data_IF_685380395387
#
_entry.id   IF_685380395387
#
_cell.length_a   1.000
_cell.length_b   1.000
_cell.length_c   1.000
_cell.angle_alpha   90.00
_cell.angle_beta   90.00
_cell.angle_gamma   90.00
#
_symmetry.space_group_name_H-M   'P 1'
#
loop_
_entity.id
_entity.type
_entity.pdbx_description
1 polymer ?
#
# COMPACT_ATOMS: atom_id res chain seq x y z
N UNK A 1 -61.09 29.20 33.15
CA UNK A 1 -61.11 27.86 33.25
C UNK A 1 -60.45 26.94 31.50
N UNK A 2 -59.98 28.16 30.73
CA UNK A 2 -59.77 27.72 29.39
C UNK A 2 -58.11 28.11 28.75
N UNK A 3 -57.54 28.92 29.29
CA UNK A 3 -56.24 29.51 28.72
C UNK A 3 -55.45 27.66 29.85
N UNK A 4 -55.57 27.36 30.21
CA UNK A 4 -54.75 26.12 31.22
C UNK A 4 -54.97 24.62 30.10
N UNK A 5 -55.79 24.76 29.31
CA UNK A 5 -55.77 23.13 28.41
C UNK A 5 -55.20 23.42 27.37
N UNK A 6 -55.13 24.84 27.02
CA UNK A 6 -54.33 25.09 25.58
C UNK A 6 -52.97 25.63 25.52
N UNK A 7 -51.82 25.53 26.79
CA UNK A 7 -50.64 25.43 27.25
C UNK A 7 -50.36 24.00 27.45
N UNK A 8 -51.12 22.98 27.37
CA UNK A 8 -50.88 21.89 27.90
C UNK A 8 -50.85 21.02 26.11
N UNK A 9 -51.67 21.50 25.45
CA UNK A 9 -52.02 20.85 24.06
C UNK A 9 -50.38 21.45 23.35
N UNK A 10 -50.10 22.90 23.48
CA UNK A 10 -48.87 23.05 23.06
C UNK A 10 -47.72 22.37 23.23
N UNK A 11 -47.69 22.54 24.43
CA UNK A 11 -46.91 21.44 25.45
C UNK A 11 -45.92 19.82 25.06
N UNK A 12 -47.27 19.40 24.84
CA UNK A 12 -47.90 17.74 24.04
C UNK A 12 -47.32 17.91 23.29
N UNK A 13 -47.69 18.86 21.97
CA UNK A 13 -47.50 18.65 20.16
C UNK A 13 -45.86 19.17 20.37
N UNK A 14 -44.68 20.09 21.12
CA UNK A 14 -43.90 20.41 21.14
C UNK A 14 -42.58 18.94 21.42
N UNK A 15 -43.21 18.61 22.83
CA UNK A 15 -42.45 17.36 23.08
C UNK A 15 -42.67 16.46 22.33
N UNK A 16 -43.56 16.18 21.58
CA UNK A 16 -43.91 15.11 20.45
C UNK A 16 -43.10 15.27 19.28
N UNK A 17 -42.93 16.13 18.80
CA UNK A 17 -42.64 16.90 17.53
C UNK A 17 -40.28 17.22 17.67
N UNK A 18 -40.15 17.17 19.22
CA UNK A 18 -38.50 17.23 19.36
C UNK A 18 -38.19 15.44 19.45
N UNK A 19 -39.48 14.37 20.20
CA UNK A 19 -38.86 12.98 20.42
C UNK A 19 -38.99 12.61 18.52
N UNK A 20 -40.13 12.94 17.85
CA UNK A 20 -39.62 12.66 16.13
C UNK A 20 -38.46 13.25 15.72
N UNK A 21 -37.68 14.64 15.77
CA UNK A 21 -36.45 15.04 15.38
C UNK A 21 -35.20 13.73 16.39
N UNK A 22 -35.47 13.60 17.15
CA UNK A 22 -34.59 13.36 17.70
C UNK A 22 -34.29 11.50 17.12
N UNK A 23 -35.67 11.09 17.12
CA UNK A 23 -35.67 9.44 16.21
C UNK A 23 -35.44 9.75 14.70
N UNK A 24 -35.42 10.50 13.89
CA UNK A 24 -34.36 10.62 12.95
C UNK A 24 -32.67 11.19 12.89
N UNK A 25 -32.45 11.17 14.20
CA UNK A 25 -30.77 11.20 13.98
C UNK A 25 -30.41 9.51 14.44
N UNK A 26 -30.84 8.54 14.96
CA UNK A 26 -30.14 7.21 15.15
C UNK A 26 -30.18 6.51 13.73
N UNK A 27 -30.62 7.02 12.73
CA UNK A 27 -30.26 5.88 11.68
C UNK A 27 -28.91 6.03 11.10
N UNK A 28 -27.96 6.74 11.56
CA UNK A 28 -27.01 6.86 11.31
C UNK A 28 -25.99 5.65 11.97
N UNK A 29 -26.58 4.85 11.37
CA UNK A 29 -25.97 3.08 11.83
C UNK A 29 -24.45 3.72 11.08
N UNK A 30 -23.42 3.74 11.65
CA UNK A 30 -22.24 3.25 11.28
C UNK A 30 -21.71 1.93 10.65
N UNK A 31 -22.49 1.99 8.93
CA UNK A 31 -21.91 0.72 8.73
C UNK A 31 -20.74 0.17 8.87
N UNK A 32 -19.76 -0.57 9.96
CA UNK A 32 -18.91 -1.21 9.71
C UNK A 32 -18.78 -1.12 8.21
N UNK A 33 -18.57 -0.29 7.27
CA UNK A 33 -18.09 -0.92 5.87
C UNK A 33 -17.00 -0.96 6.46
N UNK A 34 -16.57 -2.65 5.73
CA UNK A 34 -15.42 -3.46 5.86
C UNK A 34 -14.94 -2.88 4.24
N UNK A 35 -15.10 -2.18 3.50
CA UNK A 35 -14.59 -1.61 2.63
C UNK A 35 -13.46 -0.68 2.31
N UNK A 36 -13.26 -0.36 3.77
CA UNK A 36 -11.87 0.33 3.64
C UNK A 36 -10.69 -0.25 3.17
N UNK A 37 -10.15 0.37 2.02
CA UNK A 37 -9.02 0.15 1.78
C UNK A 37 -7.64 -0.18 2.64
N UNK A 38 -7.34 -0.74 2.35
CA UNK A 38 -6.01 -1.57 3.50
C UNK A 38 -5.10 -2.44 2.93
N UNK A 39 -3.80 -1.80 3.48
CA UNK A 39 -2.94 -2.59 2.49
C UNK A 39 -2.31 -2.77 3.74
N UNK A 40 -2.28 -5.05 4.02
CA UNK A 40 -1.79 -5.34 5.10
C UNK A 40 0.28 -5.63 5.07
N UNK A 41 0.21 -6.14 3.91
CA UNK A 41 1.71 -7.06 3.52
C UNK A 41 2.00 -6.86 2.02
N UNK A 42 3.62 -7.37 1.84
CA UNK A 42 4.02 -6.99 0.56
C UNK A 42 4.75 -8.02 0.44
N UNK A 43 4.64 -8.90 -0.48
CA UNK A 43 5.41 -10.19 -1.13
C UNK A 43 6.34 -9.96 -2.26
N UNK A 44 7.19 -10.95 -2.22
CA UNK A 44 8.14 -10.88 -3.35
C UNK A 44 8.00 -11.72 -4.71
N UNK A 45 7.17 -12.57 -4.44
CA UNK A 45 7.02 -13.53 -5.66
C UNK A 45 4.86 -13.63 -5.08
N UNK A 46 4.63 -14.21 -6.71
CA UNK A 46 3.19 -14.55 -6.62
C UNK A 46 2.85 -15.51 -6.34
N UNK A 47 4.01 -16.83 -6.10
CA UNK A 47 3.14 -18.08 -5.79
C UNK A 47 3.61 -17.99 -4.17
N UNK A 48 2.68 -18.76 -3.42
CA UNK A 48 2.68 -18.79 -2.20
C UNK A 48 3.69 -19.78 -1.52
N UNK A 49 3.84 -20.49 -1.90
CA UNK A 49 5.62 -21.34 -1.76
C UNK A 49 6.82 -21.07 -1.19
N UNK A 50 7.48 -20.19 -1.69
CA UNK A 50 8.43 -19.15 -1.82
C UNK A 50 8.44 -17.78 -1.43
N UNK A 51 6.78 -17.17 -1.28
CA UNK A 51 6.86 -15.74 -1.12
C UNK A 51 7.67 -15.22 0.36
N UNK A 52 8.43 -14.55 0.23
CA UNK A 52 8.86 -13.76 0.99
C UNK A 52 8.00 -12.38 1.74
N UNK A 53 7.21 -12.07 2.68
CA UNK A 53 7.02 -10.80 3.28
C UNK A 53 8.24 -9.84 2.79
N UNK A 54 8.39 -8.52 2.53
CA UNK A 54 9.34 -7.59 1.79
C UNK A 54 8.80 -6.23 2.44
N UNK A 55 9.81 -5.40 2.62
CA UNK A 55 9.40 -3.98 3.22
C UNK A 55 10.29 -3.08 1.90
N UNK A 56 10.99 -3.46 1.50
CA UNK A 56 11.41 -2.95 -0.09
C UNK A 56 11.52 -3.94 -1.55
N UNK A 57 11.32 -3.33 -2.59
CA UNK A 57 11.84 -4.16 -3.53
C UNK A 57 12.76 -3.34 -4.75
N UNK A 58 13.11 -4.04 -5.76
CA UNK A 58 13.64 -2.76 -6.73
C UNK A 58 12.64 -2.73 -8.06
N UNK A 59 13.14 -1.93 -8.56
CA UNK A 59 12.26 -1.57 -10.23
C UNK A 59 12.01 -2.88 -11.11
N UNK A 60 10.70 -2.67 -11.91
CA UNK A 60 11.18 -4.22 -12.43
C UNK A 60 10.57 -5.33 -12.24
N UNK A 61 10.59 -5.39 -10.90
CA UNK A 61 9.99 -6.71 -9.54
C UNK A 61 8.62 -6.98 -10.10
N UNK A 62 8.44 -8.08 -9.79
CA UNK A 62 6.85 -8.41 -9.49
C UNK A 62 6.55 -8.69 -8.15
N UNK A 63 5.30 -8.06 -7.92
CA UNK A 63 4.92 -8.14 -6.30
C UNK A 63 3.54 -8.45 -6.28
N UNK A 64 3.45 -9.14 -4.84
CA UNK A 64 2.08 -9.58 -4.69
C UNK A 64 1.61 -8.67 -3.02
N UNK A 65 0.71 -7.64 -3.52
CA UNK A 65 -0.26 -7.03 -2.32
C UNK A 65 -0.70 -7.39 -1.53
N UNK A 66 -1.05 -8.28 -0.36
CA UNK A 66 -2.33 -8.46 0.77
C UNK A 66 -2.78 -7.18 1.26
N UNK A 67 -3.94 -7.06 1.23
CA UNK A 67 -4.47 -6.57 2.07
C UNK A 67 -6.27 -6.92 2.21
N UNK A 68 -7.02 -5.13 1.97
CA UNK A 68 -8.58 -5.99 2.04
C UNK A 68 -8.99 -4.45 1.09
N UNK A 69 -10.90 -4.69 0.64
CA UNK A 69 -11.17 -3.42 0.15
C UNK A 69 -10.27 -3.07 -1.43
N UNK A 70 -10.22 -3.90 -1.99
CA UNK A 70 -9.69 -3.63 -3.38
C UNK A 70 -10.53 -4.41 -4.65
N UNK A 71 -11.58 -4.37 -4.45
CA UNK A 71 -12.70 -4.19 -5.35
C UNK A 71 -12.81 -3.10 -5.86
N UNK A 72 -13.12 -3.02 -6.86
CA UNK A 72 -13.10 -1.89 -7.88
C UNK A 72 -11.95 -0.89 -8.08
N UNK A 73 -10.79 -1.69 -7.96
CA UNK A 73 -9.57 -0.85 -8.26
C UNK A 73 -9.36 0.04 -9.67
N UNK A 74 -9.13 1.30 -9.51
CA UNK A 74 -8.85 2.38 -10.24
C UNK A 74 -7.56 1.93 -10.48
N UNK A 75 -6.60 2.82 -9.61
CA UNK A 75 -5.17 2.51 -9.86
C UNK A 75 -4.18 2.31 -8.76
N UNK A 76 -3.12 1.82 -9.25
CA UNK A 76 -2.40 1.82 -8.40
C UNK A 76 -0.78 2.68 -8.51
N UNK A 77 -0.75 3.14 -7.26
CA UNK A 77 0.90 3.58 -7.65
C UNK A 77 2.15 3.59 -6.73
N UNK A 78 3.58 4.09 -7.24
CA UNK A 78 4.55 3.37 -6.36
C UNK A 78 5.45 4.80 -6.44
N UNK A 79 5.42 5.05 -5.48
CA UNK A 79 5.71 6.56 -5.29
C UNK A 79 5.22 7.69 -5.94
N UNK A 80 4.17 7.96 -6.23
CA UNK A 80 3.45 8.58 -6.96
C UNK A 80 3.26 8.22 -8.70
N UNK A 81 3.92 7.13 -9.16
CA UNK A 81 4.00 6.76 -10.54
C UNK A 81 3.42 6.16 -10.56
N UNK A 82 1.85 5.95 -11.44
CA UNK A 82 0.84 4.88 -11.88
C UNK A 82 1.61 3.20 -12.53
N UNK A 83 1.26 2.20 -11.64
CA UNK A 83 1.02 1.28 -12.46
C UNK A 83 0.47 0.46 -13.59
N UNK A 84 1.11 0.26 -14.87
CA UNK A 84 0.44 -0.08 -15.84
C UNK A 84 0.43 -1.95 -16.16
N UNK A 85 1.53 -2.49 -15.68
CA UNK A 85 1.03 -3.97 -15.76
C UNK A 85 0.47 -4.58 -14.51
N UNK A 86 -0.86 -5.32 -14.68
CA UNK A 86 -1.26 -6.11 -13.97
C UNK A 86 -1.38 -7.46 -13.97
N UNK A 87 -1.28 -8.38 -13.05
CA UNK A 87 -1.75 -10.12 -13.18
C UNK A 87 -3.46 -9.98 -12.81
N UNK A 88 -3.82 -9.84 -13.56
CA UNK A 88 -5.86 -9.77 -13.77
C UNK A 88 -5.82 -11.32 -12.88
N UNK A 89 -5.25 -12.09 -13.23
CA UNK A 89 -5.32 -14.02 -13.18
C UNK A 89 -5.66 -14.00 -11.96
N UNK A 90 -4.49 -13.16 -11.04
CA UNK A 90 -3.75 -12.99 -9.68
C UNK A 90 -4.58 -12.10 -8.96
N UNK A 91 -5.50 -11.69 -9.13
CA UNK A 91 -5.87 -10.19 -8.54
C UNK A 91 -7.63 -10.69 -7.71
N UNK A 92 -7.88 -10.32 -6.64
CA UNK A 92 -8.96 -10.32 -5.59
C UNK A 92 -8.92 -9.54 -4.82
N UNK A 93 -10.57 -8.89 -4.40
CA UNK A 93 -10.98 -8.41 -3.53
C UNK A 93 -9.66 -7.74 -2.05
N UNK A 94 -8.67 -9.05 -2.02
CA UNK A 94 -7.84 -9.33 -0.78
C UNK A 94 -6.06 -9.37 -1.68
N UNK A 95 -6.11 -9.86 -2.84
CA UNK A 95 -4.77 -9.69 -3.71
C UNK A 95 -4.80 -9.29 -4.62
N UNK A 96 -3.62 -8.03 -4.64
CA UNK A 96 -3.02 -7.11 -5.93
C UNK A 96 -1.83 -8.32 -6.34
N UNK A 97 -1.83 -8.08 -7.95
CA UNK A 97 -0.71 -8.73 -8.44
C UNK A 97 -0.24 -7.66 -9.85
N UNK A 98 1.06 -7.05 -9.23
CA UNK A 98 1.43 -6.02 -10.14
C UNK A 98 3.33 -6.39 -10.62
N UNK A 99 3.66 -5.44 -11.19
CA UNK A 99 4.89 -5.07 -11.51
C UNK A 99 5.62 -3.89 -11.30
N UNK A 100 6.25 -3.11 -10.88
CA UNK A 100 6.52 -2.11 -10.11
C UNK A 100 7.22 -1.58 -11.48
N UNK A 101 6.64 -0.27 -11.85
CA UNK A 101 7.72 -0.07 -12.95
C UNK A 101 8.62 0.49 -13.18
N UNK A 102 9.30 0.10 -13.66
CA UNK A 102 11.25 0.64 -13.99
C UNK A 102 11.82 2.05 -13.75
N UNK A 103 10.42 2.85 -14.23
CA UNK A 103 10.77 4.01 -14.13
C UNK A 103 10.24 5.09 -13.06
N UNK A 104 9.96 4.27 -11.43
CA UNK A 104 9.59 4.90 -10.18
C UNK A 104 10.55 5.45 -9.73
N UNK A 105 10.26 6.73 -9.87
CA UNK A 105 11.04 8.00 -9.23
C UNK A 105 11.48 7.32 -7.71
N UNK A 106 13.24 7.58 -7.50
CA UNK A 106 13.74 7.03 -6.65
C UNK A 106 13.30 8.11 -4.75
N UNK A 107 13.29 7.89 -3.85
CA UNK A 107 13.14 8.60 -2.68
C UNK A 107 13.64 9.83 -2.67
N UNK A 108 15.10 10.39 -3.29
CA UNK A 108 15.68 11.35 -3.55
C UNK A 108 15.66 12.34 -4.47
N UNK A 109 14.40 11.44 -5.37
CA UNK A 109 14.07 12.73 -6.70
C UNK A 109 12.90 13.09 -6.30
N UNK A 110 12.02 12.95 -5.42
CA UNK A 110 10.74 13.25 -5.17
C UNK A 110 10.30 14.39 -3.89
N UNK A 111 10.15 16.10 -4.23
CA UNK A 111 10.23 16.60 -3.44
C UNK A 111 8.85 16.54 -2.14
N UNK A 112 7.72 15.73 -2.92
CA UNK A 112 6.58 15.65 -2.25
C UNK A 112 6.90 14.58 -1.04
N UNK A 113 7.12 14.72 0.39
CA UNK A 113 7.21 13.36 1.63
C UNK A 113 5.35 12.99 1.63
N UNK A 114 4.53 13.42 1.41
CA UNK A 114 3.42 12.66 1.19
C UNK A 114 3.45 11.55 0.47
N UNK A 115 4.11 11.18 -0.73
CA UNK A 115 4.26 10.31 -1.76
C UNK A 115 5.31 9.84 -1.51
N UNK A 116 6.32 9.67 -0.93
CA UNK A 116 7.47 8.98 -0.86
C UNK A 116 8.09 8.17 -0.07
N UNK A 117 8.24 7.26 -0.18
CA UNK A 117 8.49 5.57 -0.29
C UNK A 117 6.85 5.12 0.02
N UNK A 118 6.01 5.57 -0.75
CA UNK A 118 4.56 4.91 -0.62
C UNK A 118 4.03 3.98 -1.94
N UNK A 119 3.21 3.07 -1.45
CA UNK A 119 2.28 2.47 -2.09
C UNK A 119 1.20 2.63 -2.11
N UNK A 120 -0.03 3.24 -3.10
CA UNK A 120 -1.11 3.99 -2.88
C UNK A 120 -2.03 3.04 -3.65
N UNK A 121 -3.19 2.19 -3.51
CA UNK A 121 -4.06 1.69 -4.04
C UNK A 121 -5.30 3.01 -3.78
N UNK A 122 -5.34 2.61 -5.30
CA UNK A 122 -6.91 3.45 -5.39
C UNK A 122 -8.23 2.65 -5.66
N UNK A 123 -9.46 3.30 -5.22
CA UNK A 123 -10.36 2.18 -6.01
C UNK A 123 -11.57 2.74 -5.41
N UNK A 124 -12.94 2.04 -6.09
CA UNK A 124 -14.14 2.79 -5.82
C UNK A 124 -14.95 3.79 -4.68
N UNK A 125 -14.15 2.36 -3.44
CA UNK A 125 -14.47 2.52 -2.08
C UNK A 125 -13.74 3.55 -1.25
N UNK A 126 -12.31 4.30 -1.84
CA UNK A 126 -11.48 5.02 -1.15
C UNK A 126 -9.75 4.47 -1.53
N UNK A 127 -9.35 4.60 -0.63
CA UNK A 127 -8.08 4.58 -1.05
C UNK A 127 -6.85 4.63 0.54
N UNK A 128 -6.07 3.37 -0.01
CA UNK A 128 -4.98 2.58 0.86
C UNK A 128 -3.72 3.36 0.91
N UNK A 129 -2.88 3.83 1.66
CA UNK A 129 -1.48 3.71 1.79
C UNK A 129 -1.04 3.06 2.18
N UNK A 130 0.86 2.07 1.94
CA UNK A 130 1.16 1.57 2.74
C UNK A 130 2.73 2.14 2.35
N UNK A 131 3.52 2.01 3.46
CA UNK A 131 4.84 3.01 3.68
C UNK A 131 5.37 1.35 2.64
N UNK A 132 6.42 1.62 1.74
CA UNK A 132 7.68 0.50 0.85
C UNK A 132 8.37 1.35 0.50
N UNK A 133 9.46 0.55 0.04
CA UNK A 133 10.82 1.44 -0.31
C UNK A 133 11.17 0.39 -1.79
N UNK A 134 11.33 1.86 -2.70
CA UNK A 134 11.80 1.09 -3.99
C UNK A 134 13.46 1.54 -4.30
N UNK A 135 13.67 0.51 -5.08
CA UNK A 135 15.08 0.74 -5.13
C UNK A 135 15.53 0.42 -6.88
N UNK A 136 16.32 1.24 -6.91
CA UNK A 136 16.84 1.28 -8.38
C UNK A 136 17.40 -0.46 -8.77
N UNK A 137 17.15 -0.92 -9.86
CA UNK A 137 17.78 -2.59 -10.18
C UNK A 137 18.53 -2.13 -10.98
N UNK A 138 19.30 -1.15 -11.08
CA UNK A 138 20.71 -0.67 -11.92
C UNK A 138 21.58 -0.50 -11.02
N UNK A 139 21.47 -0.17 -9.99
CA UNK A 139 21.68 -0.04 -8.31
C UNK A 139 22.22 -1.39 -8.04
N UNK A 140 21.20 -2.62 -8.00
CA UNK A 140 21.13 -3.81 -7.43
C UNK A 140 22.98 -4.74 -7.68
N UNK A 141 23.24 -5.12 -6.59
CA UNK A 141 24.55 -5.79 -6.47
C UNK A 141 24.64 -6.95 -7.09
N UNK A 142 25.82 -6.75 -8.04
CA UNK A 142 25.89 -7.55 -8.96
C UNK A 142 27.02 -8.82 -8.28
N UNK A 143 27.01 -9.78 -8.86
CA UNK A 143 28.05 -10.96 -9.17
C UNK A 143 29.07 -10.91 -10.25
N UNK A 144 30.20 -9.57 -9.82
CA UNK A 144 31.35 -9.79 -11.41
C UNK A 144 32.06 -10.81 -11.44
N UNK A 145 32.98 -11.45 -10.41
CA UNK A 145 33.37 -12.79 -10.40
C UNK A 145 33.33 -13.42 -9.41
N UNK A 146 33.90 -14.81 -9.71
CA UNK A 146 34.01 -16.03 -8.24
C UNK A 146 35.16 -16.68 -8.50
N UNK A 147 36.39 -16.54 -7.14
CA UNK A 147 37.62 -17.03 -7.05
C UNK A 147 37.77 -18.21 -7.91
N UNK A 148 36.96 -19.43 -8.31
CA UNK A 148 37.27 -20.53 -9.31
C UNK A 148 36.84 -20.38 -10.06
N UNK A 149 36.84 -20.78 -11.47
CA UNK A 149 35.92 -20.84 -12.76
C UNK A 149 35.93 -22.14 -12.87
N UNK A 150 36.52 -23.03 -12.11
CA UNK A 150 35.89 -24.61 -12.07
C UNK A 150 35.98 -25.48 -10.90
N UNK A 151 34.71 -24.95 -9.82
CA UNK A 151 35.46 -25.43 -8.78
C UNK A 151 34.86 -27.18 -8.56
N UNK A 152 36.09 -27.63 -7.67
CA UNK A 152 35.98 -29.47 -7.55
C UNK A 152 34.85 -29.58 -6.10
N UNK A 153 34.31 -30.56 -5.96
CA UNK A 153 33.63 -31.15 -4.63
C UNK A 153 34.28 -30.57 -3.35
N UNK A 154 34.00 -30.01 -2.51
CA UNK A 154 34.13 -29.32 -1.29
C UNK A 154 35.01 -27.81 -1.63
N UNK A 155 35.53 -27.22 -2.55
CA UNK A 155 35.86 -26.01 -2.55
C UNK A 155 35.01 -24.92 -2.12
N UNK A 156 35.45 -24.16 -1.35
CA UNK A 156 34.85 -22.78 -1.24
C UNK A 156 35.05 -21.54 -1.92
N UNK A 157 33.58 -21.47 -2.86
CA UNK A 157 33.50 -20.44 -3.97
C UNK A 157 33.27 -18.91 -2.67
N UNK A 158 34.38 -18.25 -2.81
CA UNK A 158 34.06 -16.74 -2.52
C UNK A 158 33.58 -15.54 -3.66
N UNK A 159 32.80 -15.56 -3.42
CA UNK A 159 31.99 -14.59 -4.82
C UNK A 159 32.50 -12.94 -4.70
N UNK A 160 32.85 -12.39 -5.35
CA UNK A 160 33.18 -10.99 -5.46
C UNK A 160 32.04 -10.25 -5.80
N UNK A 161 32.00 -9.30 -5.16
CA UNK A 161 30.63 -8.06 -5.02
C UNK A 161 31.12 -6.75 -5.32
N UNK A 162 31.23 -6.18 -6.14
CA UNK A 162 31.56 -5.06 -6.07
C UNK A 162 30.47 -3.90 -5.71
N UNK A 163 30.60 -3.42 -4.48
CA UNK A 163 29.85 -2.48 -4.20
C UNK A 163 30.50 -1.21 -4.21
N UNK A 164 29.77 0.01 -5.34
CA UNK A 164 30.69 0.87 -5.56
C UNK A 164 30.74 2.22 -3.97
N UNK A 165 30.89 1.55 -2.97
CA UNK A 165 31.17 2.44 -1.93
C UNK A 165 32.31 3.43 -1.94
N UNK A 166 32.50 4.45 -2.84
CA UNK A 166 33.12 5.06 -2.58
C UNK A 166 33.65 6.07 -1.19
N UNK A 167 34.19 5.62 -0.80
CA UNK A 167 34.92 5.78 0.48
C UNK A 167 35.71 7.34 0.28
N UNK A 168 35.42 8.27 0.71
CA UNK A 168 35.98 9.84 0.77
C UNK A 168 37.62 9.41 1.33
N UNK A 169 38.31 9.27 0.07
CA UNK A 169 39.67 9.38 0.72
C UNK A 169 40.39 10.51 0.94
N UNK A 170 40.16 11.45 2.67
CA UNK A 170 40.90 12.36 2.98
C UNK A 170 42.55 11.76 2.67
N UNK A 171 42.81 12.48 1.91
CA UNK A 171 44.08 12.95 1.99
C UNK A 171 44.81 14.16 2.57
N UNK A 172 45.01 13.49 3.78
CA UNK A 172 46.20 15.11 4.35
C UNK A 172 47.12 15.51 3.44
#
# INVERSE_FOLDING_TARGET
MTTMKITDKILTNLCLSTLLLFSLFSVFSCSDDDDDVRIYSVWSNMLAEEARQITSVYTGTWIRVDGSGFSGLQAIYCNGLQVTEYNSTYMSDSHLTFKVPSSVPMAHEIEDESVKNTLRVVTSHGEGVYRFIFKDVNKMPGITDVSYTLPHPGDHITPVSYTHLTLPTNRE
#
